data_IF_777668612409
#
_entry.id   IF_777668612409
#
_cell.length_a   1.000
_cell.length_b   1.000
_cell.length_c   1.000
_cell.angle_alpha   90.00
_cell.angle_beta   90.00
_cell.angle_gamma   90.00
#
_symmetry.space_group_name_H-M   'P 1'
#
loop_
_entity.id
_entity.type
_entity.pdbx_description
1 polymer ?
#
# COMPACT_ATOMS: atom_id res chain seq x y z
N UNK A 1 -26.46 8.04 -26.23
CA UNK A 1 -27.11 6.74 -26.46
C UNK A 1 -26.03 5.97 -25.42
N UNK A 2 -27.01 5.31 -24.44
CA UNK A 2 -26.62 4.85 -23.36
C UNK A 2 -25.78 3.67 -23.13
N UNK A 3 -24.38 3.80 -23.56
CA UNK A 3 -23.81 1.91 -23.43
C UNK A 3 -24.33 1.29 -21.94
N UNK A 4 -25.30 -0.12 -22.38
CA UNK A 4 -25.96 -1.08 -22.08
C UNK A 4 -24.55 -1.63 -21.28
N UNK A 5 -24.96 -1.56 -19.73
CA UNK A 5 -23.45 -2.47 -19.07
C UNK A 5 -23.59 -4.02 -19.65
N UNK A 6 -22.79 -4.78 -19.85
CA UNK A 6 -22.87 -6.35 -20.26
C UNK A 6 -23.09 -6.96 -18.91
N UNK A 7 -24.06 -7.52 -19.15
CA UNK A 7 -24.36 -8.36 -18.03
C UNK A 7 -23.55 -9.57 -17.43
N UNK A 8 -22.60 -9.67 -17.99
CA UNK A 8 -22.03 -11.43 -17.98
C UNK A 8 -20.03 -10.81 -16.94
N UNK A 9 -20.04 -9.45 -16.71
CA UNK A 9 -18.80 -9.48 -15.37
C UNK A 9 -19.64 -9.16 -14.52
N UNK A 10 -19.43 -10.62 -13.77
CA UNK A 10 -19.86 -10.63 -12.36
C UNK A 10 -18.55 -10.66 -11.85
N UNK A 11 -17.34 -10.01 -12.16
CA UNK A 11 -16.12 -10.19 -11.60
C UNK A 11 -16.34 -8.56 -10.57
N UNK A 12 -15.86 -8.67 -9.65
CA UNK A 12 -15.73 -7.28 -8.43
C UNK A 12 -14.81 -5.88 -9.25
N UNK A 13 -15.36 -5.19 -9.08
CA UNK A 13 -14.45 -4.27 -9.52
C UNK A 13 -13.27 -3.89 -8.22
N UNK A 14 -12.35 -4.31 -8.56
CA UNK A 14 -10.94 -4.10 -7.69
C UNK A 14 -10.49 -2.33 -7.99
N UNK A 15 -10.28 -1.08 -7.31
CA UNK A 15 -9.89 0.25 -7.99
C UNK A 15 -8.89 -0.23 -6.70
N UNK A 16 -7.19 0.22 -6.98
CA UNK A 16 -5.98 0.18 -5.88
C UNK A 16 -5.52 2.01 -5.81
N UNK A 17 -5.77 1.76 -4.60
CA UNK A 17 -5.40 3.68 -4.31
C UNK A 17 -3.64 3.25 -3.85
N UNK A 18 -2.58 3.83 -4.33
CA UNK A 18 -1.60 4.19 -4.10
C UNK A 18 -1.43 5.72 -3.18
N UNK A 19 -1.16 6.28 -2.01
CA UNK A 19 -0.87 6.80 -1.40
C UNK A 19 0.33 7.35 -1.43
N UNK A 20 1.14 8.65 -1.97
CA UNK A 20 1.95 8.86 -1.89
C UNK A 20 2.27 10.73 -1.91
N UNK A 21 3.41 10.51 -1.22
CA UNK A 21 3.95 12.55 -1.56
C UNK A 21 5.61 12.32 -1.38
N UNK A 22 5.77 13.05 -1.72
CA UNK A 22 7.07 14.19 -1.84
C UNK A 22 7.78 14.12 -0.24
N UNK A 23 6.96 14.85 0.38
CA UNK A 23 7.28 15.22 1.72
C UNK A 23 7.32 14.12 3.01
N UNK A 24 8.43 13.07 3.06
CA UNK A 24 8.79 12.32 4.13
C UNK A 24 9.70 13.26 4.80
N UNK A 25 9.31 13.45 6.34
CA UNK A 25 10.12 13.80 7.04
C UNK A 25 11.67 13.13 7.12
N UNK A 26 11.94 11.46 7.36
CA UNK A 26 13.20 10.65 7.61
C UNK A 26 13.53 10.72 6.08
N UNK A 27 13.16 10.70 4.97
CA UNK A 27 13.64 10.78 3.70
C UNK A 27 13.27 11.69 2.70
N UNK A 28 13.03 12.94 2.39
CA UNK A 28 12.34 13.66 1.59
C UNK A 28 12.65 12.76 0.19
N UNK A 29 11.60 13.45 -1.08
CA UNK A 29 11.39 12.61 -2.21
C UNK A 29 11.82 10.84 -2.18
N UNK A 30 11.72 10.24 -0.88
CA UNK A 30 12.08 8.37 -1.64
C UNK A 30 11.21 8.24 -1.99
N UNK A 31 9.79 8.25 -2.33
CA UNK A 31 9.05 7.67 -3.62
C UNK A 31 9.79 7.81 -4.81
N UNK A 32 10.37 8.95 -5.30
CA UNK A 32 11.47 8.72 -6.48
C UNK A 32 12.93 8.37 -6.26
N UNK A 33 13.13 7.82 -5.36
CA UNK A 33 14.67 7.45 -4.89
C UNK A 33 14.89 5.96 -6.61
N UNK A 34 15.67 6.20 -7.06
CA UNK A 34 15.88 5.05 -8.04
C UNK A 34 16.48 3.94 -6.37
N UNK A 35 15.73 2.28 -7.17
CA UNK A 35 15.90 1.00 -6.86
C UNK A 35 15.95 0.41 -8.02
N UNK A 36 17.59 0.02 -8.32
CA UNK A 36 17.43 -0.48 -9.57
C UNK A 36 17.74 0.57 -10.62
N UNK A 37 16.85 -0.09 -11.95
CA UNK A 37 16.71 0.91 -12.76
C UNK A 37 15.50 1.73 -12.83
N UNK A 38 14.66 1.74 -11.81
CA UNK A 38 13.43 2.35 -11.66
C UNK A 38 13.20 3.10 -10.45
N UNK A 39 12.57 3.77 -9.78
CA UNK A 39 11.96 5.01 -9.01
C UNK A 39 11.17 3.55 -7.77
N UNK A 40 11.30 4.17 -6.65
CA UNK A 40 10.73 3.39 -5.68
C UNK A 40 8.87 3.13 -5.99
N UNK A 41 8.30 4.22 -6.40
CA UNK A 41 7.02 4.47 -6.88
C UNK A 41 6.56 3.45 -8.27
N UNK A 42 7.17 3.50 -9.19
CA UNK A 42 7.48 2.37 -10.55
C UNK A 42 7.32 0.80 -9.50
N UNK A 43 8.24 0.63 -8.71
CA UNK A 43 8.36 -0.89 -8.31
C UNK A 43 6.69 -1.12 -7.36
N UNK A 44 6.44 -0.08 -6.72
CA UNK A 44 5.30 -0.15 -5.93
C UNK A 44 4.18 -0.10 -7.20
N UNK A 45 3.83 0.69 -7.76
CA UNK A 45 2.71 0.93 -9.15
C UNK A 45 2.83 -0.58 -10.21
N UNK A 46 4.22 -1.47 -10.37
CA UNK A 46 4.18 -2.24 -11.21
C UNK A 46 3.52 -3.24 -10.38
N UNK A 47 3.82 -3.57 -9.60
CA UNK A 47 3.31 -4.74 -8.40
C UNK A 47 2.15 -4.51 -8.31
N UNK A 48 1.39 -3.44 -7.85
CA UNK A 48 0.04 -3.27 -7.87
C UNK A 48 -0.78 -3.32 -9.10
N UNK A 49 -0.55 -2.96 -10.34
CA UNK A 49 -0.87 -3.03 -11.56
C UNK A 49 -1.17 -4.83 -11.86
N UNK A 50 0.24 -5.43 -11.61
CA UNK A 50 -0.01 -7.33 -11.00
C UNK A 50 -1.03 -8.09 -10.76
N UNK A 51 -1.58 -7.01 -10.10
CA UNK A 51 -2.69 -7.84 -9.00
C UNK A 51 -4.12 -8.79 -9.59
N UNK A 52 -4.12 -9.24 -9.50
CA UNK A 52 -5.57 -10.00 -10.43
C UNK A 52 -6.47 -9.41 -10.14
N UNK A 53 -7.73 -8.45 -10.69
CA UNK A 53 -9.01 -7.91 -10.52
C UNK A 53 -8.50 -6.67 -10.23
N UNK A 54 -7.50 -6.27 -10.18
CA UNK A 54 -7.23 -4.76 -10.16
C UNK A 54 -7.47 -4.43 -11.39
N UNK A 55 -8.48 -3.34 -11.59
CA UNK A 55 -8.48 -2.62 -12.51
C UNK A 55 -8.21 -1.31 -13.63
N UNK A 56 -8.14 -0.64 -12.16
CA UNK A 56 -7.30 0.47 -12.48
C UNK A 56 -6.57 1.11 -10.87
N UNK A 57 -5.46 1.37 -11.16
CA UNK A 57 -4.57 2.02 -10.04
C UNK A 57 -4.47 3.48 -10.31
N UNK A 58 -4.94 4.29 -9.21
CA UNK A 58 -4.44 5.60 -8.64
C UNK A 58 -3.62 5.87 -7.69
N UNK A 59 -2.61 6.90 -8.11
CA UNK A 59 -1.91 7.23 -7.49
C UNK A 59 -2.53 8.77 -6.88
N UNK A 60 -2.53 8.63 -5.28
CA UNK A 60 -3.31 9.83 -4.42
C UNK A 60 -2.06 10.68 -3.94
N UNK A 61 -2.14 11.73 -4.35
CA UNK A 61 -0.79 12.72 -4.01
C UNK A 61 -1.43 14.04 -4.07
N UNK A 62 -0.36 14.93 -3.43
CA UNK A 62 -0.83 16.02 -3.08
C UNK A 62 -1.45 17.41 -3.85
N UNK A 63 -1.77 18.35 -3.53
CA UNK A 63 -1.97 19.54 -4.40
C UNK A 63 -0.67 20.43 -4.11
N UNK A 64 0.36 20.64 -2.86
CA UNK A 64 1.44 21.23 -3.32
C UNK A 64 2.56 20.67 -4.33
N UNK A 65 2.87 21.79 -4.73
CA UNK A 65 3.47 22.02 -6.48
C UNK A 65 4.73 21.00 -6.32
N UNK A 66 5.42 20.44 -4.74
CA UNK A 66 6.46 19.84 -4.53
C UNK A 66 6.20 18.54 -5.06
N UNK A 67 4.97 18.02 -5.06
CA UNK A 67 4.32 16.48 -5.66
C UNK A 67 4.24 16.69 -6.85
N UNK A 68 4.42 18.08 -8.19
CA UNK A 68 3.85 17.75 -9.17
C UNK A 68 5.02 17.02 -10.07
N UNK A 69 6.34 16.50 -9.35
CA UNK A 69 7.67 15.29 -10.08
C UNK A 69 6.55 14.42 -9.99
N UNK A 70 6.27 13.72 -8.79
CA UNK A 70 5.25 12.95 -8.35
C UNK A 70 4.07 12.32 -9.74
N UNK A 71 3.46 13.32 -9.55
CA UNK A 71 2.32 13.24 -10.54
C UNK A 71 2.12 12.87 -11.91
N UNK A 72 3.85 13.60 -12.43
CA UNK A 72 4.10 13.34 -13.26
C UNK A 72 4.75 11.47 -13.86
N UNK A 73 5.62 11.39 -12.66
CA UNK A 73 6.49 10.27 -12.73
C UNK A 73 4.73 9.01 -12.36
N UNK A 74 4.00 9.35 -11.93
CA UNK A 74 2.52 8.65 -12.00
C UNK A 74 2.00 8.11 -13.05
N UNK A 75 1.68 9.26 -13.48
CA UNK A 75 1.06 9.44 -14.83
C UNK A 75 1.77 8.49 -16.27
N UNK A 76 3.04 8.79 -16.25
CA UNK A 76 4.31 8.11 -17.15
C UNK A 76 3.96 6.13 -16.87
N UNK A 77 3.90 5.87 -15.43
CA UNK A 77 3.65 4.55 -15.19
C UNK A 77 2.69 4.10 -15.52
N UNK A 78 1.58 4.69 -15.86
CA UNK A 78 0.13 4.25 -16.61
C UNK A 78 -1.00 4.45 -15.61
N UNK A 79 -0.32 4.78 -14.50
CA UNK A 79 -1.47 4.78 -13.34
C UNK A 79 -2.27 6.30 -13.28
N UNK A 80 -3.52 6.46 -13.02
CA UNK A 80 -4.54 7.52 -13.07
C UNK A 80 -3.56 8.38 -11.52
N UNK A 81 -4.28 9.47 -11.91
CA UNK A 81 -3.35 10.76 -10.74
C UNK A 81 -4.64 11.24 -9.78
N UNK A 82 -4.72 11.30 -8.74
CA UNK A 82 -5.67 12.36 -8.47
C UNK A 82 -4.59 13.13 -7.05
N UNK A 83 -5.43 14.55 -6.95
CA UNK A 83 -4.29 15.32 -6.29
C UNK A 83 -5.80 16.03 -5.19
N UNK A 84 -5.08 15.41 -4.06
CA UNK A 84 -5.75 16.35 -2.46
C UNK A 84 -5.47 16.92 -1.65
N UNK A 85 -5.98 16.93 -0.67
CA UNK A 85 -5.59 17.43 0.73
C UNK A 85 -4.14 16.63 1.16
N UNK A 86 -3.68 18.09 2.06
CA UNK A 86 -2.01 17.07 2.31
C UNK A 86 -2.41 16.77 3.77
N UNK A 87 -3.72 16.74 4.72
CA UNK A 87 -3.46 16.32 5.56
C UNK A 87 -4.48 15.23 6.44
N UNK A 88 -5.23 15.75 5.09
CA UNK A 88 -7.10 14.63 5.20
C UNK A 88 -6.13 13.33 4.35
N UNK A 89 -5.77 12.43 4.26
CA UNK A 89 -5.59 11.32 3.43
C UNK A 89 -6.79 10.64 3.13
N UNK A 90 -7.76 9.89 3.95
CA UNK A 90 -8.48 9.66 3.75
C UNK A 90 -9.95 10.09 2.64
N UNK A 91 -9.64 11.41 2.87
CA UNK A 91 -10.52 12.02 1.82
C UNK A 91 -9.67 11.72 0.09
N UNK A 92 -8.37 12.41 0.51
CA UNK A 92 -7.85 12.18 -0.44
C UNK A 92 -7.53 10.55 -1.58
N UNK A 93 -7.80 9.42 -0.60
CA UNK A 93 -7.77 8.42 -0.99
C UNK A 93 -8.98 8.24 -1.86
N UNK A 94 -10.49 8.49 -0.73
CA UNK A 94 -11.79 8.38 -1.09
C UNK A 94 -11.75 9.05 -3.03
N UNK A 95 -11.55 10.23 -2.77
CA UNK A 95 -11.61 11.03 -4.15
C UNK A 95 -11.33 10.50 -5.19
N UNK A 96 -9.65 9.66 -4.90
CA UNK A 96 -9.11 9.33 -5.74
C UNK A 96 -9.66 7.94 -6.27
N UNK A 97 -10.85 6.80 -5.75
CA UNK A 97 -11.61 5.69 -6.25
C UNK A 97 -12.89 6.17 -6.57
N UNK A 98 -13.37 7.02 -5.83
CA UNK A 98 -14.80 7.40 -6.06
C UNK A 98 -15.53 7.40 -7.44
N UNK A 99 -14.80 7.87 -8.61
CA UNK A 99 -15.08 8.49 -10.36
C UNK A 99 -15.33 6.86 -10.78
N UNK A 100 -14.16 5.70 -10.14
CA UNK A 100 -14.26 4.57 -11.26
C UNK A 100 -15.19 3.47 -10.01
N UNK A 101 -16.10 3.98 -9.51
CA UNK A 101 -17.15 2.67 -8.60
C UNK A 101 -16.88 1.78 -8.53
N UNK A 102 -15.66 1.47 -7.81
CA UNK A 102 -15.50 0.16 -7.21
C UNK A 102 -16.27 -0.79 -6.39
N UNK A 103 -16.40 -2.43 -6.07
CA UNK A 103 -16.94 -2.58 -5.04
C UNK A 103 -15.64 -2.58 -4.09
N UNK A 104 -14.63 -2.63 -4.74
CA UNK A 104 -13.64 -2.93 -3.49
C UNK A 104 -12.28 -2.07 -3.78
N UNK A 105 -11.87 -1.38 -2.47
CA UNK A 105 -10.81 -0.48 -2.25
C UNK A 105 -9.38 -1.75 -1.99
N UNK A 106 -7.81 -1.53 -2.81
CA UNK A 106 -7.61 -1.52 -2.58
C UNK A 106 -5.96 -0.93 -1.97
N UNK A 107 -5.93 -0.85 -1.00
CA UNK A 107 -5.19 0.38 -0.64
C UNK A 107 -3.42 0.05 -0.41
N UNK A 108 -2.58 0.81 -1.00
CA UNK A 108 -1.17 0.29 -0.45
C UNK A 108 -0.30 2.13 -0.46
N UNK A 109 0.65 1.79 0.24
CA UNK A 109 1.49 3.27 0.44
C UNK A 109 2.79 3.13 -0.69
N UNK A 110 2.84 3.97 -1.03
CA UNK A 110 4.17 3.81 -2.33
C UNK A 110 5.31 3.68 -1.32
N UNK A 111 5.88 4.19 -0.22
CA UNK A 111 6.99 3.63 0.33
C UNK A 111 7.53 1.81 0.80
N UNK A 112 6.08 1.22 -0.25
CA UNK A 112 6.67 -0.31 -0.01
C UNK A 112 7.24 -0.58 -1.72
N UNK A 113 8.01 -0.82 -1.99
CA UNK A 113 8.41 -1.48 -3.24
C UNK A 113 8.49 -2.80 -4.21
N UNK A 114 7.96 -3.40 -2.40
CA UNK A 114 7.71 -5.06 -2.91
C UNK A 114 6.81 -5.57 -2.34
N UNK A 115 5.28 -4.89 -2.35
CA UNK A 115 4.10 -5.56 -2.34
C UNK A 115 4.03 -6.65 -3.47
N UNK A 116 3.59 -8.01 -2.93
CA UNK A 116 3.42 -9.12 -2.87
C UNK A 116 1.73 -9.50 -4.27
N UNK A 117 1.91 -9.44 -5.09
CA UNK A 117 0.39 -9.36 -5.79
C UNK A 117 -0.49 -10.55 -5.39
N UNK A 118 0.46 -12.06 -5.32
CA UNK A 118 -0.59 -12.91 -4.53
C UNK A 118 -1.12 -13.07 -3.69
N UNK A 119 -0.43 -12.02 -2.41
CA UNK A 119 -0.71 -11.95 -0.87
C UNK A 119 -2.02 -11.28 -0.97
N UNK A 120 -1.71 -9.59 -2.27
CA UNK A 120 -3.01 -8.90 -2.48
C UNK A 120 -4.49 -9.64 -2.95
N UNK A 121 -4.14 -10.51 -3.76
CA UNK A 121 -4.80 -10.93 -4.76
C UNK A 121 -5.72 -12.09 -3.56
N UNK A 122 -5.06 -12.94 -2.38
CA UNK A 122 -5.53 -13.70 -1.59
C UNK A 122 -6.71 -12.67 -0.52
N UNK A 123 -5.94 -11.32 -0.34
CA UNK A 123 -6.64 -10.44 0.49
C UNK A 123 -8.35 -9.85 -0.57
N UNK A 124 -8.23 -10.00 -1.17
CA UNK A 124 -9.64 -9.35 -2.38
C UNK A 124 -10.57 -10.82 -2.10
N UNK A 125 -10.05 -11.94 -2.43
CA UNK A 125 -10.85 -13.12 -2.58
C UNK A 125 -11.19 -13.37 -0.87
N UNK A 126 -10.63 -13.10 -0.20
CA UNK A 126 -10.81 -13.95 1.04
C UNK A 126 -11.70 -12.91 2.05
N UNK A 127 -11.80 -11.47 1.68
CA UNK A 127 -12.65 -10.27 2.01
C UNK A 127 -14.05 -10.96 1.13
N UNK A 128 -13.81 -11.12 0.01
CA UNK A 128 -14.52 -10.98 -0.74
C UNK A 128 -16.23 -12.26 -0.16
N UNK A 129 -14.79 -13.67 -0.14
CA UNK A 129 -15.26 -14.89 -0.20
C UNK A 129 -16.34 -14.81 1.68
N UNK A 130 -15.48 -14.38 2.61
CA UNK A 130 -16.07 -13.69 3.84
C UNK A 130 -17.45 -13.21 3.92
N UNK A 131 -17.37 -12.18 3.13
CA UNK A 131 -18.53 -11.08 3.48
C UNK A 131 -18.02 -10.12 4.12
N UNK A 132 -16.55 -9.59 4.37
CA UNK A 132 -15.97 -8.76 5.22
C UNK A 132 -16.24 -7.19 4.90
N UNK A 133 -16.09 -6.49 5.45
CA UNK A 133 -16.08 -5.03 5.21
C UNK A 133 -14.16 -4.25 5.10
N UNK A 134 -13.39 -4.69 6.04
CA UNK A 134 -11.56 -4.98 5.90
C UNK A 134 -10.85 -6.19 5.89
N UNK A 135 -10.12 -6.38 5.31
CA UNK A 135 -9.08 -7.10 5.97
C UNK A 135 -7.96 -6.72 5.32
N UNK A 136 -6.89 -6.72 6.74
CA UNK A 136 -5.52 -6.28 6.74
C UNK A 136 -4.76 -7.51 6.87
N UNK A 137 -3.12 -7.77 7.59
CA UNK A 137 -2.87 -9.32 7.46
C UNK A 137 -1.97 -9.52 9.23
N UNK A 138 -2.08 -10.41 9.25
CA UNK A 138 -1.14 -10.56 10.43
C UNK A 138 -0.18 -12.07 10.08
N UNK A 139 0.90 -11.42 10.97
CA UNK A 139 2.01 -12.09 10.91
C UNK A 139 3.10 -12.55 9.49
N UNK A 140 2.57 -10.83 8.82
CA UNK A 140 3.47 -11.00 7.41
C UNK A 140 4.50 -9.69 7.80
N UNK A 141 5.73 -9.95 7.01
CA UNK A 141 6.73 -8.65 7.13
C UNK A 141 6.15 -7.46 6.74
N UNK A 142 6.64 -6.47 7.35
CA UNK A 142 6.12 -4.97 7.33
C UNK A 142 6.52 -4.82 5.70
N UNK A 143 5.50 -4.31 4.73
CA UNK A 143 5.51 -3.45 3.50
C UNK A 143 5.80 -4.43 2.18
N UNK A 144 5.11 -5.80 2.43
CA UNK A 144 4.74 -6.72 1.32
C UNK A 144 3.06 -6.43 1.43
N UNK A 145 2.25 -6.61 1.95
CA UNK A 145 1.02 -6.28 1.93
C UNK A 145 -0.25 -5.39 1.89
N UNK A 146 -1.06 -5.19 1.08
CA UNK A 146 -2.00 -4.20 1.15
C UNK A 146 -3.05 -3.87 2.24
N UNK A 147 -3.81 -2.85 2.16
CA UNK A 147 -5.11 -3.23 3.11
C UNK A 147 -6.47 -3.06 2.16
N UNK A 148 -7.23 -3.88 2.22
CA UNK A 148 -8.81 -4.07 1.24
C UNK A 148 -9.87 -3.54 2.57
N UNK A 149 -10.63 -3.17 2.02
CA UNK A 149 -12.09 -2.77 1.88
C UNK A 149 -13.00 -2.72 1.08
N UNK A 150 -13.99 -2.88 1.68
CA UNK A 150 -15.03 -2.61 0.47
C UNK A 150 -15.16 -1.27 0.39
N UNK A 151 -16.13 -0.71 -0.23
CA UNK A 151 -15.98 0.83 -0.90
C UNK A 151 -17.31 1.26 -0.07
N UNK A 152 -18.24 0.66 0.20
CA UNK A 152 -19.35 1.02 1.01
C UNK A 152 -18.61 1.40 2.47
N UNK A 153 -17.59 0.53 3.62
CA UNK A 153 -16.89 0.76 4.62
C UNK A 153 -16.22 2.06 4.63
N UNK A 154 -15.58 1.64 3.46
CA UNK A 154 -14.69 3.12 3.21
C UNK A 154 -15.68 4.59 2.93
N UNK A 155 -16.54 4.46 2.66
CA UNK A 155 -17.65 5.54 2.65
C UNK A 155 -18.48 5.98 3.95
N UNK A 156 -18.36 4.97 4.46
CA UNK A 156 -19.23 5.23 6.19
C UNK A 156 -17.50 6.04 6.87
N UNK A 157 -16.60 5.34 6.34
CA UNK A 157 -15.46 6.23 7.14
C UNK A 157 -15.21 7.66 6.81
N UNK A 158 -15.41 7.94 5.71
CA UNK A 158 -15.09 9.08 4.69
C UNK A 158 -16.16 10.11 5.46
N UNK A 159 -17.37 10.34 5.67
CA UNK A 159 -18.40 10.81 5.79
C UNK A 159 -18.44 10.85 8.27
N UNK A 160 -18.25 9.96 8.24
CA UNK A 160 -18.19 9.57 9.94
C UNK A 160 -16.75 10.01 11.29
N UNK A 161 -15.54 9.28 9.96
CA UNK A 161 -14.13 9.78 10.80
C UNK A 161 -13.98 10.96 11.09
N UNK A 162 -14.14 11.59 12.45
CA UNK A 162 -13.70 12.86 12.74
C UNK A 162 -12.00 13.16 13.25
N UNK A 163 -11.76 11.42 14.01
CA UNK A 163 -10.62 11.80 14.60
C UNK A 163 -9.32 11.99 13.33
N UNK A 164 -8.28 12.98 13.85
CA UNK A 164 -7.19 13.30 13.36
C UNK A 164 -6.49 11.98 12.74
N UNK A 165 -6.55 10.66 13.91
CA UNK A 165 -5.94 9.79 13.43
C UNK A 165 -6.73 8.80 12.27
N UNK A 166 -7.90 8.72 12.37
CA UNK A 166 -8.37 8.34 11.18
C UNK A 166 -8.50 8.99 9.51
N UNK A 167 -8.40 10.25 9.64
CA UNK A 167 -8.25 10.86 8.73
C UNK A 167 -7.15 10.60 7.67
N UNK A 168 -5.78 10.75 8.91
CA UNK A 168 -4.53 10.17 8.79
C UNK A 168 -4.10 9.01 7.85
N UNK A 169 -4.58 7.86 8.47
CA UNK A 169 -4.12 6.87 8.31
C UNK A 169 -5.43 5.44 7.81
N UNK A 170 -6.48 6.72 7.17
CA UNK A 170 -7.75 6.07 6.37
C UNK A 170 -8.59 4.58 6.69
N UNK A 171 -7.73 3.56 7.34
CA UNK A 171 -8.27 2.59 7.77
C UNK A 171 -8.53 2.40 9.13
N UNK A 172 -7.74 2.67 10.41
CA UNK A 172 -8.47 3.22 11.62
C UNK A 172 -9.47 2.73 11.64
N UNK A 173 -10.74 3.78 11.12
CA UNK A 173 -12.14 4.49 11.93
C UNK A 173 -12.64 2.59 11.57
N UNK A 174 -12.12 1.87 10.68
CA UNK A 174 -13.22 0.75 9.98
C UNK A 174 -12.22 -0.59 11.58
N UNK A 175 -11.04 -0.72 11.18
CA UNK A 175 -10.53 -1.74 12.19
C UNK A 175 -10.56 -1.83 14.01
N UNK A 176 -11.17 -0.11 14.14
CA UNK A 176 -11.31 -0.10 15.54
C UNK A 176 -12.73 -0.16 15.97
N UNK A 177 -13.47 -0.44 15.12
CA UNK A 177 -15.13 -0.54 15.56
C UNK A 177 -15.60 -1.79 14.77
N UNK A 178 -14.96 -2.97 15.57
CA UNK A 178 -15.22 -4.74 15.21
C UNK A 178 -16.91 -5.09 15.20
N UNK A 179 -17.55 -4.01 16.23
CA UNK A 179 -18.90 -4.21 16.61
C UNK A 179 -19.68 -3.29 15.27
N UNK A 180 -18.91 -3.06 14.31
CA UNK A 180 -20.12 -2.37 13.36
C UNK A 180 -19.60 -3.24 12.23
N UNK A 181 -18.23 -3.39 11.62
CA UNK A 181 -17.91 -3.65 10.51
C UNK A 181 -17.18 -4.82 10.47
N UNK A 182 -17.10 -5.76 9.77
CA UNK A 182 -16.69 -7.30 9.44
C UNK A 182 -15.18 -7.05 9.48
N UNK A 183 -14.64 -7.43 10.17
CA UNK A 183 -12.80 -7.46 10.08
C UNK A 183 -12.64 -8.78 10.00
N UNK A 184 -11.68 -8.63 9.06
CA UNK A 184 -10.56 -9.58 8.82
C UNK A 184 -8.92 -9.36 8.98
N UNK A 185 -8.42 -10.63 9.11
CA UNK A 185 -6.45 -10.50 8.40
C UNK A 185 -6.51 -11.78 7.89
N UNK A 186 -5.94 -11.71 6.81
CA UNK A 186 -5.37 -12.62 6.48
C UNK A 186 -3.83 -13.05 6.59
N UNK A 187 -3.84 -14.29 7.73
CA UNK A 187 -3.16 -15.11 8.51
C UNK A 187 -2.04 -15.63 7.19
N UNK A 188 -1.09 -15.77 7.53
CA UNK A 188 0.47 -16.24 6.87
C UNK A 188 0.53 -17.57 6.90
N UNK A 189 0.12 -18.30 6.03
CA UNK A 189 0.04 -19.60 5.88
C UNK A 189 1.41 -20.52 6.04
N UNK A 190 2.07 -19.90 5.42
CA UNK A 190 3.83 -20.04 5.40
C UNK A 190 4.82 -19.69 6.67
N UNK A 191 5.42 -20.95 7.06
CA UNK A 191 6.52 -20.76 8.81
C UNK A 191 7.47 -19.51 8.01
N UNK A 192 7.31 -18.34 9.03
CA UNK A 192 8.24 -17.35 9.18
C UNK A 192 10.17 -18.08 8.93
N UNK A 193 10.63 -17.60 7.92
CA UNK A 193 12.10 -17.96 8.22
C UNK A 193 12.96 -17.21 9.18
N UNK A 194 13.87 -18.41 10.39
CA UNK A 194 14.16 -17.94 10.99
C UNK A 194 14.93 -16.24 11.16
N UNK A 195 14.35 -15.60 11.93
CA UNK A 195 14.64 -14.23 12.41
C UNK A 195 13.62 -13.17 11.20
N UNK A 196 12.57 -13.69 10.35
CA UNK A 196 12.30 -13.40 9.30
C UNK A 196 11.32 -12.52 9.85
N UNK A 197 10.29 -12.73 10.65
CA UNK A 197 9.54 -11.98 11.88
C UNK A 197 9.93 -10.95 12.27
N UNK A 198 11.23 -10.40 11.78
CA UNK A 198 12.13 -8.80 11.74
C UNK A 198 12.00 -7.84 10.36
N UNK A 199 12.61 -8.72 10.02
CA UNK A 199 12.58 -8.64 8.33
C UNK A 199 11.19 -7.20 7.88
N UNK A 200 12.01 -5.73 7.43
CA UNK A 200 10.94 -5.00 7.48
C UNK A 200 11.38 -4.42 5.64
N UNK A 201 10.49 -4.44 4.78
CA UNK A 201 10.62 -4.34 3.26
C UNK A 201 10.05 -2.93 2.91
N UNK A 202 9.53 -2.27 3.88
CA UNK A 202 9.16 -0.11 3.91
C UNK A 202 10.08 0.53 4.01
N UNK A 203 10.59 1.39 2.52
CA UNK A 203 11.40 2.26 3.18
C UNK A 203 10.79 3.40 3.45
N UNK A 204 11.31 3.66 4.78
CA UNK A 204 11.30 4.99 5.69
C UNK A 204 12.65 5.97 6.22
N UNK A 205 13.65 4.93 5.64
CA UNK A 205 15.13 5.30 5.72
C UNK A 205 16.04 5.35 5.42
N UNK A 206 17.11 5.80 4.92
CA UNK A 206 18.12 5.50 4.13
C UNK A 206 18.86 3.93 4.22
N UNK A 207 18.93 3.66 5.45
CA UNK A 207 19.19 2.60 5.89
C UNK A 207 17.96 1.25 5.47
N UNK A 208 16.39 1.42 4.89
CA UNK A 208 16.12 0.90 4.68
C UNK A 208 15.50 0.90 2.63
N UNK A 209 15.94 2.02 2.27
CA UNK A 209 16.78 2.17 0.74
C UNK A 209 17.58 1.43 0.36
N UNK A 210 18.80 1.28 1.17
CA UNK A 210 20.14 0.49 0.94
C UNK A 210 19.54 -0.79 1.13
N UNK A 211 18.67 -1.33 1.84
CA UNK A 211 17.79 -2.88 1.59
C UNK A 211 17.62 -3.05 0.64
N UNK A 212 16.43 -2.02 0.12
CA UNK A 212 15.63 -1.95 -0.86
C UNK A 212 16.56 -2.15 -2.27
N UNK A 213 17.63 -1.54 -2.33
CA UNK A 213 18.60 -1.93 -3.18
C UNK A 213 19.58 -2.73 -3.57
N UNK A 214 19.67 -3.04 -2.45
CA UNK A 214 20.33 -4.29 -2.40
C UNK A 214 19.33 -5.85 -2.87
N UNK A 215 18.06 -5.78 -2.19
CA UNK A 215 17.64 -6.78 -2.99
C UNK A 215 16.95 -6.63 -4.29
N UNK A 216 17.13 -5.32 -4.97
CA UNK A 216 16.91 -5.51 -6.30
C UNK A 216 17.98 -5.73 -7.08
N UNK A 217 19.16 -5.39 -6.59
CA UNK A 217 20.46 -6.42 -7.59
C UNK A 217 20.27 -7.80 -8.00
N UNK A 218 19.84 -8.42 -6.46
CA UNK A 218 20.05 -9.69 -6.24
C UNK A 218 18.75 -10.65 -7.00
N UNK A 219 17.57 -9.84 -7.12
CA UNK A 219 16.63 -10.39 -7.39
C UNK A 219 17.00 -10.25 -9.14
N UNK A 220 17.68 -9.47 -9.65
CA UNK A 220 18.35 -9.62 -11.30
C UNK A 220 16.82 -9.20 -12.49
N UNK A 221 15.69 -8.88 -11.62
CA UNK A 221 14.61 -8.70 -12.64
C UNK A 221 13.58 -7.38 -12.02
N UNK A 222 12.95 -6.87 -12.78
CA UNK A 222 11.99 -5.61 -12.41
C UNK A 222 10.79 -6.52 -11.27
N UNK A 223 9.76 -5.36 -11.25
CA UNK A 223 8.64 -5.72 -10.80
C UNK A 223 7.50 -6.67 -11.16
N UNK A 224 6.72 -7.97 -11.18
CA UNK A 224 6.70 -7.89 -10.06
C UNK A 224 7.60 -8.94 -8.94
N UNK A 225 7.34 -8.89 -7.65
CA UNK A 225 7.97 -9.18 -6.63
C UNK A 225 7.03 -10.93 -5.78
N UNK A 226 7.57 -11.77 -5.39
CA UNK A 226 6.98 -12.73 -4.50
C UNK A 226 7.61 -12.64 -3.30
N UNK A 227 7.35 -12.73 -1.92
CA UNK A 227 7.34 -12.46 -0.64
C UNK A 227 8.83 -13.92 -0.48
N UNK A 228 8.37 -14.89 -1.41
CA UNK A 228 9.22 -16.01 -1.25
C UNK A 228 10.80 -15.78 -1.97
N UNK A 229 10.58 -14.93 -2.68
CA UNK A 229 12.09 -14.17 -3.55
C UNK A 229 12.66 -13.82 -2.38
N UNK A 230 12.26 -12.73 -2.05
CA UNK A 230 12.76 -11.85 -1.21
C UNK A 230 13.50 -12.88 0.35
N UNK A 231 12.51 -13.86 0.75
CA UNK A 231 12.95 -14.54 2.11
C UNK A 231 14.15 -15.32 1.43
N UNK A 232 14.38 -15.61 0.44
CA UNK A 232 15.02 -16.87 -0.05
C UNK A 232 16.41 -15.89 0.04
N UNK A 233 16.41 -14.75 -0.66
CA UNK A 233 17.68 -13.96 -0.73
C UNK A 233 17.91 -13.47 0.82
N UNK A 234 17.35 -13.14 1.41
CA UNK A 234 17.62 -12.86 2.95
C UNK A 234 17.76 -13.88 3.73
N UNK A 235 17.43 -15.01 3.49
CA UNK A 235 18.02 -16.54 3.79
C UNK A 235 19.48 -17.15 3.70
N UNK A 236 19.54 -16.58 2.27
CA UNK A 236 21.28 -16.53 1.73
C UNK A 236 22.09 -15.73 1.98
N UNK A 237 21.54 -14.63 2.69
CA UNK A 237 22.58 -13.70 2.83
C UNK A 237 21.75 -12.87 3.96
N UNK A 238 21.85 -13.42 5.32
CA UNK A 238 21.54 -12.60 6.72
C UNK A 238 22.48 -11.62 6.57
N UNK A 239 23.46 -11.19 6.38
CA UNK A 239 24.09 -9.79 6.91
C UNK A 239 22.96 -8.47 6.17
N UNK A 240 22.37 -8.98 4.81
CA UNK A 240 21.44 -7.95 4.57
C UNK A 240 20.42 -7.11 5.34
N UNK A 241 20.03 -8.25 6.80
CA UNK A 241 18.97 -7.98 7.73
C UNK A 241 19.59 -7.10 8.86
N UNK A 242 21.21 -7.02 8.56
CA UNK A 242 21.79 -6.13 9.61
C UNK A 242 21.58 -4.64 8.92
N UNK A 243 21.20 -4.36 7.85
CA UNK A 243 21.26 -3.41 6.90
C UNK A 243 20.28 -2.40 7.88
N UNK A 244 19.25 -2.43 7.97
CA UNK A 244 18.19 -1.93 8.17
C UNK A 244 17.53 -2.61 9.68
N UNK A 245 18.40 -3.17 10.17
CA UNK A 245 18.29 -4.02 11.83
C UNK A 245 17.90 -3.09 12.74
N UNK A 246 18.47 -1.49 12.61
CA UNK A 246 18.57 -0.44 13.61
C UNK A 246 17.38 0.36 13.86
N UNK A 247 16.44 -0.11 12.62
CA UNK A 247 15.47 0.75 12.49
C UNK A 247 13.83 0.36 13.17
N UNK A 248 13.62 1.37 14.04
CA UNK A 248 12.38 0.72 14.89
C UNK A 248 11.21 1.46 13.79
N UNK A 249 10.01 0.68 13.95
CA UNK A 249 8.74 1.28 13.58
C UNK A 249 7.84 1.76 13.95
N UNK A 250 8.00 3.18 13.70
CA UNK A 250 6.85 4.19 14.47
C UNK A 250 5.53 3.67 14.67
N UNK A 251 5.04 3.52 16.05
CA UNK A 251 3.38 2.94 16.00
C UNK A 251 3.01 4.06 15.61
N UNK A 252 1.94 4.17 14.94
CA UNK A 252 1.31 4.88 14.40
C UNK A 252 0.17 6.00 15.27
N UNK A 253 0.06 5.33 16.66
CA UNK A 253 -0.08 6.05 17.84
C UNK A 253 0.47 6.87 18.57
N UNK A 254 1.99 6.74 17.86
CA UNK A 254 3.12 7.37 19.01
C UNK A 254 3.22 9.00 17.52
N UNK A 255 3.15 8.60 16.44
CA UNK A 255 3.34 9.44 15.68
C UNK A 255 2.56 11.13 15.38
N UNK A 256 1.24 10.85 17.03
CA UNK A 256 0.12 11.79 16.99
C UNK A 256 1.02 12.85 18.00
N UNK A 257 2.00 12.62 18.53
CA UNK A 257 2.31 13.21 19.81
C UNK A 257 3.27 14.34 19.21
N UNK A 258 3.96 14.54 18.14
CA UNK A 258 5.16 15.13 17.88
C UNK A 258 5.12 16.06 17.00
N UNK A 259 4.04 16.57 16.01
CA UNK A 259 3.65 16.97 15.12
C UNK A 259 2.86 18.01 15.53
N UNK A 260 2.23 18.56 16.79
CA UNK A 260 1.43 19.18 17.71
C UNK A 260 2.12 20.54 17.92
N UNK A 261 3.91 20.32 17.45
CA UNK A 261 4.07 21.86 18.48
C UNK A 261 4.62 22.69 17.71
#
# INVERSE_FOLDING_TARGET
MSAAADPLSNTPRVVAVIQARMGSTRLPGKVLEPIGDRSLLAWTVASVQAVPDVTTVVVATTTEPRDDPLAEAAASLGAAVHRGPVFDVLTRCFEAVAPFEPEFVLRQTADNPFPDPSVAASQVETLRAGGLDYIGIAGWPIGIAAEVCRMEALTAAMHEATAAADREHVTPFLYSQPERFDIGALPRSAPVAPGGERWRYTVDTPADLELARALAERLGHGPPVNLAELEAIMAAEPDLALLNAAVVQKPWQVAQATEGR
#
